data_IF_377104002310
#
_entry.id   IF_377104002310
#
_cell.length_a   1.000
_cell.length_b   1.000
_cell.length_c   1.000
_cell.angle_alpha   90.00
_cell.angle_beta   90.00
_cell.angle_gamma   90.00
#
_symmetry.space_group_name_H-M   'P 1'
#
loop_
_entity.id
_entity.type
_entity.pdbx_description
1 polymer ?
#
# COMPACT_ATOMS: atom_id res chain seq x y z
N UNK A 1 17.01 -33.98 6.46
CA UNK A 1 17.21 -32.50 7.14
C UNK A 1 16.25 -31.64 6.58
N UNK A 2 16.19 -31.07 8.01
CA UNK A 2 15.04 -29.70 7.60
C UNK A 2 16.27 -28.33 7.69
N UNK A 3 16.39 -27.96 6.41
CA UNK A 3 16.95 -26.70 5.50
C UNK A 3 16.48 -25.59 5.78
N UNK A 4 17.34 -24.85 6.30
CA UNK A 4 16.95 -23.23 7.15
C UNK A 4 15.41 -22.88 6.79
N UNK A 5 14.78 -22.99 7.34
CA UNK A 5 13.18 -22.44 6.88
C UNK A 5 13.04 -20.59 7.59
N UNK A 6 14.63 -20.51 7.83
CA UNK A 6 14.64 -18.49 8.21
C UNK A 6 15.50 -18.15 7.40
N UNK A 7 15.61 -17.16 7.05
CA UNK A 7 16.41 -16.17 6.43
C UNK A 7 16.47 -15.03 7.26
N UNK A 8 17.55 -14.24 6.99
CA UNK A 8 17.75 -12.97 7.85
C UNK A 8 17.76 -11.67 5.81
N UNK A 9 16.78 -10.94 6.43
CA UNK A 9 16.59 -10.16 5.39
C UNK A 9 16.69 -8.74 5.86
N UNK A 10 17.46 -7.76 4.83
CA UNK A 10 17.62 -6.76 5.35
C UNK A 10 17.09 -5.73 4.38
N UNK A 11 16.59 -4.70 4.59
CA UNK A 11 15.55 -4.18 3.17
C UNK A 11 15.36 -2.60 4.20
N UNK A 12 14.96 -1.96 3.31
CA UNK A 12 14.27 -0.66 3.94
C UNK A 12 12.58 -0.10 3.88
N UNK A 13 12.11 -0.08 4.90
CA UNK A 13 11.24 0.29 5.96
C UNK A 13 10.67 1.62 5.73
N UNK A 14 9.67 2.29 5.01
CA UNK A 14 9.78 3.88 5.02
C UNK A 14 10.68 4.67 5.62
N UNK A 15 11.95 4.14 4.77
CA UNK A 15 13.12 5.04 4.77
C UNK A 15 14.36 4.55 5.71
N UNK A 16 13.82 3.45 6.95
CA UNK A 16 14.76 3.46 7.67
C UNK A 16 15.18 1.80 7.30
N UNK A 17 16.34 1.32 7.53
CA UNK A 17 17.16 0.32 7.10
C UNK A 17 16.31 -0.63 8.55
N UNK A 18 16.53 -1.60 7.90
CA UNK A 18 15.97 -2.56 8.93
C UNK A 18 15.93 -4.49 8.71
N UNK A 19 16.50 -4.81 9.37
CA UNK A 19 16.33 -6.21 9.13
C UNK A 19 15.31 -7.45 10.16
N UNK A 20 15.25 -8.66 9.18
CA UNK A 20 14.60 -9.42 10.21
C UNK A 20 14.90 -11.09 9.91
N UNK A 21 14.90 -11.86 10.76
CA UNK A 21 15.21 -13.20 10.45
C UNK A 21 13.37 -13.78 10.14
N UNK A 22 13.42 -14.26 8.84
CA UNK A 22 12.04 -14.34 8.38
C UNK A 22 11.66 -16.18 8.08
N UNK A 23 10.58 -16.68 8.44
CA UNK A 23 10.46 -17.74 7.64
C UNK A 23 10.29 -17.37 6.04
N UNK A 24 10.88 -18.30 5.32
CA UNK A 24 11.10 -17.86 4.00
C UNK A 24 9.77 -18.27 3.27
N UNK A 25 8.98 -19.04 3.69
CA UNK A 25 7.45 -18.84 2.98
C UNK A 25 6.43 -17.58 3.58
N UNK A 26 6.90 -17.02 4.67
CA UNK A 26 6.13 -15.91 4.64
C UNK A 26 5.77 -14.80 3.65
N UNK A 27 4.36 -14.70 3.85
CA UNK A 27 4.43 -13.30 2.96
C UNK A 27 4.98 -11.67 3.61
N UNK A 28 4.93 -11.20 2.42
CA UNK A 28 4.84 -9.65 3.00
C UNK A 28 4.14 -9.07 3.36
N UNK A 29 3.02 -9.44 3.40
CA UNK A 29 1.77 -8.94 4.57
C UNK A 29 2.15 -9.53 5.79
N UNK A 30 2.33 -10.39 5.93
CA UNK A 30 2.65 -11.49 7.22
C UNK A 30 3.83 -10.36 8.50
N UNK A 31 4.71 -10.24 7.52
CA UNK A 31 6.25 -9.62 7.80
C UNK A 31 5.41 -8.52 8.22
N UNK A 32 5.39 -7.52 7.89
CA UNK A 32 5.06 -6.10 7.81
C UNK A 32 4.11 -6.22 9.45
N UNK A 33 3.20 -6.56 8.79
CA UNK A 33 2.20 -6.85 10.21
C UNK A 33 2.20 -7.07 11.44
N UNK A 34 3.34 -8.19 11.24
CA UNK A 34 3.81 -9.06 12.57
C UNK A 34 4.80 -8.79 13.34
N UNK A 35 5.79 -8.61 12.12
CA UNK A 35 7.07 -8.37 12.79
C UNK A 35 7.49 -6.90 12.96
N UNK A 36 6.56 -5.79 12.00
CA UNK A 36 6.89 -4.18 12.50
C UNK A 36 5.18 -3.73 12.32
N UNK A 37 4.34 -4.08 12.89
CA UNK A 37 3.15 -3.57 13.16
C UNK A 37 2.23 -2.79 12.25
N UNK A 38 3.05 -3.27 10.91
CA UNK A 38 2.37 -1.94 9.40
C UNK A 38 0.76 -2.57 9.82
N UNK A 39 0.03 -2.12 10.78
CA UNK A 39 -1.42 -2.16 10.59
C UNK A 39 -2.46 -1.52 9.20
N UNK A 40 -2.11 -0.88 8.62
CA UNK A 40 -2.51 0.06 7.48
C UNK A 40 -2.57 -1.19 6.41
N UNK A 41 -1.82 -2.48 6.62
CA UNK A 41 -1.19 -3.52 5.79
C UNK A 41 -2.42 -4.37 5.91
N UNK A 42 -3.54 -4.78 4.90
CA UNK A 42 -4.99 -5.27 5.38
C UNK A 42 -4.74 -6.38 4.76
N UNK A 43 -5.21 -7.38 5.58
CA UNK A 43 -5.29 -8.70 5.09
C UNK A 43 -7.27 -8.97 4.92
N UNK A 44 -7.48 -8.92 3.23
CA UNK A 44 -8.97 -8.92 2.61
C UNK A 44 -8.88 -10.47 2.31
N UNK A 45 -8.58 -10.56 1.20
CA UNK A 45 -8.28 -11.69 0.40
C UNK A 45 -7.45 -12.57 0.08
N UNK A 46 -6.19 -12.41 0.39
CA UNK A 46 -4.91 -13.23 0.69
C UNK A 46 -4.45 -13.80 -1.19
N UNK A 47 -5.59 -13.41 -2.09
CA UNK A 47 -5.27 -13.75 -2.88
C UNK A 47 -5.16 -12.80 -4.51
N UNK A 48 -4.75 -12.00 -4.20
CA UNK A 48 -4.74 -10.92 -5.38
C UNK A 48 -5.52 -10.00 -5.65
N UNK A 49 -6.90 -9.83 -5.24
CA UNK A 49 -7.80 -9.60 -5.65
C UNK A 49 -8.54 -8.04 -5.11
N UNK A 50 -8.32 -8.07 -3.89
CA UNK A 50 -9.00 -6.57 -3.11
C UNK A 50 -8.01 -5.66 -3.19
N UNK A 51 -6.72 -5.63 -3.37
CA UNK A 51 -6.02 -4.69 -2.80
C UNK A 51 -6.23 -4.36 -2.00
N UNK A 52 -6.46 -4.59 -0.44
CA UNK A 52 -6.51 -3.99 0.72
C UNK A 52 -4.85 -4.34 1.51
N UNK A 53 -3.99 -4.95 0.75
CA UNK A 53 -2.56 -5.28 1.13
C UNK A 53 -1.93 -4.09 -0.01
N UNK A 54 -1.80 -3.62 -0.23
CA UNK A 54 -1.18 -2.69 -1.15
C UNK A 54 0.03 -2.03 -0.67
N UNK A 55 1.11 -2.34 -1.15
CA UNK A 55 2.61 -1.33 -0.53
C UNK A 55 3.37 -0.79 -1.69
N UNK A 56 4.23 0.04 -1.80
CA UNK A 56 4.60 0.26 -2.55
C UNK A 56 6.41 -0.31 -2.52
N UNK A 57 6.96 -1.03 -3.50
CA UNK A 57 7.95 -1.59 -3.31
C UNK A 57 8.77 -0.69 -4.40
N UNK A 58 10.11 -0.35 -4.27
CA UNK A 58 10.99 0.51 -5.07
C UNK A 58 10.04 1.41 -5.48
N UNK A 59 8.97 2.05 -5.44
CA UNK A 59 7.96 3.02 -5.88
C UNK A 59 6.79 2.54 -6.88
N UNK A 60 6.52 1.24 -7.11
CA UNK A 60 5.54 0.65 -7.65
C UNK A 60 4.63 0.11 -6.72
N UNK A 61 3.14 -0.07 -6.74
CA UNK A 61 2.26 -0.83 -6.15
C UNK A 61 2.35 -2.57 -6.32
N UNK A 62 2.46 -3.24 -4.96
CA UNK A 62 2.00 -4.67 -5.05
C UNK A 62 0.76 -4.88 -3.80
N UNK A 63 0.47 -6.15 -4.64
CA UNK A 63 -0.22 -7.06 -3.80
C UNK A 63 1.13 -7.68 -2.68
N UNK A 64 1.32 -7.36 -1.38
CA UNK A 64 1.61 -7.53 -0.83
C UNK A 64 1.46 -9.03 -0.01
N UNK A 65 0.27 -9.31 -0.06
CA UNK A 65 -0.15 -10.79 0.27
C UNK A 65 0.80 -11.92 -0.67
N UNK A 66 0.82 -11.45 -2.15
CA UNK A 66 1.17 -12.76 -3.00
C UNK A 66 2.72 -12.25 -3.05
N UNK A 67 3.32 -11.60 -2.35
CA UNK A 67 4.68 -10.93 -2.45
C UNK A 67 5.47 -11.74 -1.24
N UNK A 68 6.72 -12.73 -1.99
CA UNK A 68 7.27 -13.77 -0.33
C UNK A 68 8.77 -12.21 0.20
N UNK A 69 8.63 -12.32 1.83
CA UNK A 69 9.06 -11.73 2.15
C UNK A 69 10.56 -11.62 2.05
N UNK A 70 11.27 -13.00 1.69
CA UNK A 70 11.80 -12.62 1.26
C UNK A 70 12.47 -12.06 0.19
N UNK A 71 12.11 -11.67 -0.65
CA UNK A 71 12.48 -11.02 -2.00
C UNK A 71 12.09 -9.64 -1.54
N UNK A 72 11.87 -8.82 -0.31
CA UNK A 72 12.36 -7.92 0.08
C UNK A 72 13.76 -7.82 0.26
N UNK A 73 14.60 -8.23 0.34
CA UNK A 73 16.01 -7.81 0.28
C UNK A 73 16.61 -6.61 -0.21
N UNK A 74 17.03 -6.28 0.37
CA UNK A 74 17.69 -4.74 -0.52
C UNK A 74 16.44 -3.97 -1.14
N UNK A 75 15.48 -4.10 -0.60
CA UNK A 75 14.03 -3.17 -1.49
C UNK A 75 13.51 -2.20 -0.92
N UNK A 76 13.35 -0.88 -1.07
CA UNK A 76 12.36 -0.04 -0.48
C UNK A 76 10.92 -0.18 -0.30
N UNK A 77 10.37 -0.51 0.55
CA UNK A 77 9.40 -0.60 0.84
C UNK A 77 8.53 0.62 1.60
N UNK A 78 7.37 0.59 1.33
CA UNK A 78 6.64 2.28 1.55
C UNK A 78 5.13 1.41 2.10
N UNK A 79 4.94 2.20 2.97
CA UNK A 79 3.60 1.56 3.98
C UNK A 79 2.80 3.34 3.78
N UNK A 80 1.28 3.17 4.43
CA UNK A 80 0.65 4.33 4.34
C UNK A 80 0.92 4.86 5.69
N UNK A 81 1.86 4.91 6.79
CA UNK A 81 2.52 4.65 7.55
C UNK A 81 4.03 5.50 7.40
N UNK A 82 4.58 5.19 6.16
CA UNK A 82 5.47 6.48 5.61
C UNK A 82 5.01 7.37 5.02
N UNK A 83 3.80 7.69 4.64
CA UNK A 83 3.61 8.93 4.10
C UNK A 83 3.29 9.92 4.70
N UNK A 84 3.25 10.12 6.30
CA UNK A 84 3.41 11.35 6.94
C UNK A 84 4.37 11.61 6.96
N UNK A 85 4.56 13.02 6.75
CA UNK A 85 5.40 14.01 7.41
C UNK A 85 6.08 13.52 8.60
N UNK A 86 7.31 14.44 9.05
CA UNK A 86 8.29 14.22 10.59
C UNK A 86 7.07 14.45 11.41
N UNK A 87 6.00 15.45 10.93
CA UNK A 87 5.50 16.13 12.62
C UNK A 87 3.72 15.20 12.44
N UNK A 88 3.78 14.55 11.79
CA UNK A 88 2.54 13.59 11.54
C UNK A 88 1.41 13.94 10.80
N UNK A 89 1.69 15.12 9.79
CA UNK A 89 1.13 15.77 8.85
C UNK A 89 0.75 15.03 7.38
N UNK A 90 -0.20 15.08 7.18
CA UNK A 90 -1.17 14.14 6.56
C UNK A 90 -0.64 14.42 4.82
N UNK A 91 -0.13 13.82 3.90
CA UNK A 91 -0.19 13.52 2.33
C UNK A 91 -1.03 14.42 1.85
N UNK A 92 -1.20 15.16 0.90
CA UNK A 92 -1.93 15.74 0.15
C UNK A 92 -2.88 14.65 -0.02
N UNK A 93 -2.52 13.43 -0.82
CA UNK A 93 -3.89 12.52 -0.79
C UNK A 93 -4.41 12.11 0.09
N UNK A 94 -4.05 12.02 1.58
CA UNK A 94 -4.59 11.76 2.66
C UNK A 94 -5.89 12.65 3.32
N UNK A 95 -5.70 14.01 2.80
CA UNK A 95 -5.97 15.27 3.22
C UNK A 95 -7.44 15.18 1.95
N UNK A 96 -7.35 14.74 1.04
CA UNK A 96 -8.27 14.62 -0.33
C UNK A 96 -9.08 13.56 0.19
N UNK A 97 -8.23 12.28 0.85
CA UNK A 97 -9.82 11.81 1.29
C UNK A 97 -10.38 11.89 2.00
N UNK A 98 -9.78 12.60 3.28
CA UNK A 98 -10.86 13.35 4.33
C UNK A 98 -12.02 14.05 4.16
N UNK A 99 -11.40 14.90 2.83
CA UNK A 99 -12.12 16.12 2.33
C UNK A 99 -13.33 15.73 1.70
N UNK A 100 -12.81 14.66 0.56
CA UNK A 100 -14.34 13.99 -0.40
C UNK A 100 -14.65 13.21 0.53
N UNK A 101 -14.81 12.95 1.54
CA UNK A 101 -15.32 11.78 2.55
C UNK A 101 -15.44 10.15 1.61
N UNK A 102 -13.94 10.14 1.44
CA UNK A 102 -13.48 8.98 0.72
C UNK A 102 -13.47 7.57 1.71
N UNK A 103 -13.92 7.55 3.05
CA UNK A 103 -13.35 7.21 3.88
C UNK A 103 -15.04 6.72 4.82
N UNK A 104 -15.22 5.30 4.74
CA UNK A 104 -16.22 4.68 5.79
C UNK A 104 -15.55 3.71 6.45
N UNK A 105 -15.63 2.55 6.59
CA UNK A 105 -14.80 1.85 7.48
C UNK A 105 -13.47 1.95 7.66
N UNK A 106 -12.76 2.81 6.62
CA UNK A 106 -11.49 2.35 6.45
C UNK A 106 -10.48 1.43 5.86
N UNK A 107 -11.17 0.07 5.99
CA UNK A 107 -10.46 -1.04 5.80
C UNK A 107 -9.92 -1.15 4.54
N UNK A 108 -10.28 -0.62 2.99
CA UNK A 108 -9.82 -0.16 1.96
C UNK A 108 -9.18 0.47 1.29
N UNK A 109 -9.14 1.61 2.43
CA UNK A 109 -8.17 2.73 2.38
C UNK A 109 -7.10 3.09 2.21
N UNK A 110 -6.13 2.37 3.01
CA UNK A 110 -4.77 2.22 2.65
C UNK A 110 -4.39 2.08 1.38
N UNK A 111 -5.24 0.64 0.62
CA UNK A 111 -4.15 0.34 -0.25
C UNK A 111 -4.95 1.15 -1.39
N UNK A 112 -5.90 1.81 -1.51
CA UNK A 112 -6.22 2.64 -2.19
C UNK A 112 -5.30 3.90 -2.48
N UNK A 113 -5.00 4.95 -1.06
CA UNK A 113 -4.11 5.81 -1.11
C UNK A 113 -2.41 5.07 -1.63
N UNK A 114 -2.09 3.92 -1.19
CA UNK A 114 -0.57 3.43 -1.58
C UNK A 114 -1.22 3.43 -3.41
N UNK A 115 -1.82 2.67 -4.00
CA UNK A 115 -2.15 2.96 -5.49
C UNK A 115 -2.07 4.35 -5.90
N UNK A 116 -2.53 5.78 -5.88
CA UNK A 116 -3.03 6.73 -5.76
C UNK A 116 -1.43 7.63 -5.46
N UNK A 117 -1.09 7.42 -4.59
CA UNK A 117 0.56 7.50 -4.66
C UNK A 117 1.74 7.13 -5.54
N UNK A 118 1.25 5.44 -6.02
CA UNK A 118 2.41 5.26 -7.52
C UNK A 118 1.07 6.45 -8.45
N UNK A 119 -0.11 6.31 -8.97
CA UNK A 119 -0.12 7.11 -9.72
C UNK A 119 0.31 8.69 -9.80
N UNK A 120 0.49 9.02 -8.64
CA UNK A 120 1.09 10.79 -8.50
C UNK A 120 2.34 10.58 -8.71
N UNK A 121 3.14 9.67 -8.67
CA UNK A 121 4.69 9.64 -8.67
C UNK A 121 4.60 9.40 -9.78
N UNK A 122 3.95 8.54 -10.91
CA UNK A 122 4.12 8.90 -12.65
C UNK A 122 4.24 9.96 -13.49
N UNK A 123 3.40 11.02 -12.25
CA UNK A 123 3.65 12.51 -13.14
C UNK A 123 2.60 12.38 -14.16
N UNK A 124 2.29 11.69 -14.70
CA UNK A 124 0.84 11.63 -16.02
C UNK A 124 -0.35 12.10 -15.80
N UNK A 125 -0.61 12.65 -16.98
CA UNK A 125 -2.24 12.92 -16.98
C UNK A 125 -3.13 11.67 -17.02
N UNK A 126 -4.06 11.64 -16.82
CA UNK A 126 -5.21 10.41 -16.89
C UNK A 126 -6.45 11.31 -16.53
N UNK A 127 -7.15 10.87 -17.63
CA UNK A 127 -8.92 10.98 -17.43
C UNK A 127 -9.68 9.68 -16.42
N UNK A 128 -10.79 10.60 -16.29
CA UNK A 128 -11.60 10.25 -15.57
C UNK A 128 -11.75 8.00 -15.85
N UNK A 129 -11.60 7.88 -16.89
CA UNK A 129 -11.84 6.37 -17.38
C UNK A 129 -10.17 5.69 -16.73
N UNK A 130 -9.22 6.07 -17.23
CA UNK A 130 -8.05 5.56 -17.19
C UNK A 130 -7.96 5.26 -15.70
N UNK A 131 -8.60 6.67 -14.59
CA UNK A 131 -8.26 5.92 -13.17
C UNK A 131 -8.77 4.81 -12.61
N UNK A 132 -10.02 5.20 -13.34
CA UNK A 132 -11.70 4.25 -12.85
C UNK A 132 -10.77 2.82 -12.80
N UNK A 133 -10.02 2.18 -14.25
CA UNK A 133 -9.27 1.52 -14.57
C UNK A 133 -8.13 1.49 -13.63
N UNK A 134 -7.21 1.99 -13.34
CA UNK A 134 -6.14 1.82 -12.59
C UNK A 134 -6.51 1.44 -10.65
N UNK A 135 -7.50 1.92 -10.38
CA UNK A 135 -8.32 1.64 -9.20
C UNK A 135 -8.95 0.14 -9.47
N UNK A 136 -9.37 -0.35 -10.01
CA UNK A 136 -10.23 -1.81 -10.36
C UNK A 136 -9.83 -3.19 -10.15
N UNK A 137 -8.19 -2.47 -9.58
CA UNK A 137 -7.58 -3.69 -8.77
C UNK A 137 -7.90 -3.89 -7.22
N UNK A 138 -9.14 -2.58 -6.07
CA UNK A 138 -9.17 -2.87 -5.12
C UNK A 138 -11.43 -2.84 -4.94
N UNK A 139 -11.55 -3.45 -3.90
CA UNK A 139 -12.53 -3.68 -3.47
C UNK A 139 -12.73 -2.86 -2.51
N UNK A 140 -14.24 -2.23 -2.45
CA UNK A 140 -14.93 -1.26 -1.35
C UNK A 140 -16.18 -1.85 -1.40
N UNK A 141 -16.95 -2.15 -0.03
CA UNK A 141 -18.07 -2.18 0.11
C UNK A 141 -18.86 -1.41 0.52
N UNK A 142 -18.61 0.23 0.74
CA UNK A 142 -19.10 1.34 1.70
C UNK A 142 -19.22 2.21 0.93
N UNK A 143 -18.07 2.89 -0.32
CA UNK A 143 -18.12 3.96 -0.46
C UNK A 143 -18.92 4.10 -1.98
N UNK A 144 -19.33 2.93 -2.58
CA UNK A 144 -19.42 3.12 -3.75
C UNK A 144 -18.48 3.63 -4.99
N UNK A 145 -17.16 3.82 -4.46
CA UNK A 145 -15.89 4.35 -5.55
C UNK A 145 -15.82 5.91 -5.41
N UNK A 146 -16.96 6.44 -6.12
CA UNK A 146 -17.37 7.75 -6.37
C UNK A 146 -16.73 8.73 -5.81
N UNK A 147 -16.64 9.06 -4.65
CA UNK A 147 -15.82 9.94 -3.23
C UNK A 147 -14.25 9.54 -3.74
N UNK A 148 -13.90 8.11 -3.90
CA UNK A 148 -12.38 7.62 -3.68
C UNK A 148 -11.84 8.26 -5.46
N UNK A 149 -12.91 8.56 -6.16
CA UNK A 149 -12.18 8.95 -7.45
C UNK A 149 -12.48 10.56 -7.22
N UNK A 150 -13.07 11.04 -6.82
CA UNK A 150 -12.99 12.72 -6.51
C UNK A 150 -11.83 13.04 -5.86
N UNK A 151 -11.18 12.13 -4.70
CA UNK A 151 -10.26 12.64 -4.00
C UNK A 151 -9.05 12.68 -4.79
N UNK A 152 -9.28 11.63 -5.92
CA UNK A 152 -7.56 11.06 -6.71
C UNK A 152 -7.77 12.27 -7.72
N UNK A 153 -8.76 12.80 -8.49
CA UNK A 153 -8.88 13.65 -9.38
C UNK A 153 -8.54 14.68 -8.39
N UNK A 154 -8.77 15.30 -7.76
CA UNK A 154 -8.89 16.78 -6.66
C UNK A 154 -6.67 16.73 -6.43
N UNK A 155 -5.68 15.57 -6.35
CA UNK A 155 -4.82 15.76 -6.49
C UNK A 155 -4.43 15.44 -7.24
N UNK A 156 -4.33 14.76 -8.94
CA UNK A 156 -3.61 14.30 -9.95
C UNK A 156 -3.74 15.88 -10.50
N UNK A 157 -4.80 16.64 -10.50
CA UNK A 157 -4.63 17.86 -10.79
C UNK A 157 -5.28 17.94 -12.71
N UNK A 158 -6.30 18.35 -12.65
CA UNK A 158 -6.74 18.77 -13.81
C UNK A 158 -6.15 20.50 -13.81
#
# INVERSE_FOLDING_TARGET
MAKNQYQLVTFFLNGKEVERMIDVRASLTDMLRNDFSMTSVKKGCEVGECGACNVLIDGECYNSCLYLAVWAEGKHITTLEGLMGPNGELSDIQQAFMEETAIQCGFCTPGFIMTAVEILNRGVYYTDDQLRKLLSGHLCRCTGYENILNALEKVVGY
#
